data_IF_783103570548
#
_entry.id   IF_783103570548
#
_cell.length_a   1.000
_cell.length_b   1.000
_cell.length_c   1.000
_cell.angle_alpha   90.00
_cell.angle_beta   90.00
_cell.angle_gamma   90.00
#
_symmetry.space_group_name_H-M   'P 1'
#
loop_
_entity.id
_entity.type
_entity.pdbx_description
1 polymer ?
#
# COMPACT_ATOMS: atom_id res chain seq x y z
N UNK A 1 3.04 12.11 -16.40
CA UNK A 1 3.49 10.93 -16.55
C UNK A 1 3.82 10.02 -15.36
N UNK A 2 3.45 8.98 -15.79
CA UNK A 2 3.37 7.90 -14.40
C UNK A 2 4.94 7.78 -14.03
N UNK A 3 5.32 7.58 -13.04
CA UNK A 3 6.86 6.72 -11.96
C UNK A 3 6.97 5.56 -12.49
N UNK A 4 8.22 4.92 -12.59
CA UNK A 4 8.29 3.49 -13.16
C UNK A 4 8.50 3.25 -11.64
N UNK A 5 8.04 1.73 -11.83
CA UNK A 5 7.42 1.06 -10.47
C UNK A 5 9.17 0.02 -10.25
N UNK A 6 9.69 0.54 -9.07
CA UNK A 6 10.61 -0.11 -8.60
C UNK A 6 10.61 -1.22 -7.40
N UNK A 7 11.49 -2.36 -7.45
CA UNK A 7 11.22 -3.39 -6.52
C UNK A 7 11.85 -2.89 -5.59
N UNK A 8 10.99 -3.06 -4.25
CA UNK A 8 11.89 -2.54 -2.92
C UNK A 8 11.79 -3.68 -2.11
N UNK A 9 11.61 -4.24 -0.71
CA UNK A 9 11.79 -5.17 0.45
C UNK A 9 11.54 -4.33 1.91
N UNK A 10 10.63 -4.66 1.98
CA UNK A 10 10.28 -4.26 3.32
C UNK A 10 10.01 -5.28 4.29
N UNK A 11 9.83 -5.04 5.30
CA UNK A 11 9.52 -5.83 7.17
C UNK A 11 8.34 -5.32 7.31
N UNK A 12 7.18 -6.10 7.29
CA UNK A 12 6.15 -5.82 8.03
C UNK A 12 5.38 -6.87 8.96
N UNK A 13 4.85 -6.39 9.70
CA UNK A 13 4.20 -7.33 11.01
C UNK A 13 3.81 -8.10 10.56
N UNK A 14 3.66 -9.15 11.14
CA UNK A 14 2.91 -10.48 10.32
C UNK A 14 1.32 -10.61 10.14
N UNK A 15 0.81 -10.31 11.48
CA UNK A 15 -0.43 -9.90 11.63
C UNK A 15 -0.92 -8.82 10.64
N UNK A 16 -0.28 -7.58 10.60
CA UNK A 16 -0.32 -6.55 9.40
C UNK A 16 -0.53 -7.21 8.39
N UNK A 17 0.05 -8.06 7.27
CA UNK A 17 0.43 -8.80 6.34
C UNK A 17 -1.42 -9.18 6.14
N UNK A 18 -1.21 -10.26 7.48
CA UNK A 18 -2.43 -11.05 6.75
C UNK A 18 -3.89 -10.01 6.59
N UNK A 19 -4.08 -8.83 7.76
CA UNK A 19 -4.94 -8.18 7.63
C UNK A 19 -5.07 -7.20 5.97
N UNK A 20 -4.07 -6.78 5.30
CA UNK A 20 -3.91 -6.26 4.29
C UNK A 20 -3.79 -7.62 3.33
N UNK A 21 -3.55 -8.68 3.06
CA UNK A 21 -4.05 -9.44 2.13
C UNK A 21 -5.59 -10.04 2.04
N UNK A 22 -5.94 -9.96 3.31
CA UNK A 22 -7.35 -9.88 3.30
C UNK A 22 -7.74 -9.06 2.84
N UNK A 23 -7.84 -7.82 2.65
CA UNK A 23 -8.30 -6.06 2.33
C UNK A 23 -7.84 -6.34 0.26
N UNK A 24 -7.02 -6.84 0.45
CA UNK A 24 -6.83 -6.68 -0.99
C UNK A 24 -6.99 -7.53 -2.11
N UNK A 25 -7.90 -8.61 -1.42
CA UNK A 25 -8.62 -9.67 -2.06
C UNK A 25 -9.76 -9.56 -2.24
N UNK A 26 -10.43 -8.46 -1.24
CA UNK A 26 -11.73 -8.01 -1.45
C UNK A 26 -11.84 -6.96 -2.37
N UNK A 27 -10.99 -6.49 -2.63
CA UNK A 27 -10.41 -4.93 -3.07
C UNK A 27 -10.49 -5.95 -4.76
N UNK A 28 -10.11 -7.34 -5.03
CA UNK A 28 -10.29 -7.50 -6.31
C UNK A 28 -8.25 -7.05 -6.76
N UNK A 29 -7.56 -7.03 -6.06
CA UNK A 29 -6.13 -6.32 -6.48
C UNK A 29 -5.47 -7.30 -5.55
N UNK A 30 -3.95 -7.51 -6.20
CA UNK A 30 -2.58 -8.10 -5.84
C UNK A 30 -2.65 -7.53 -4.55
N UNK A 31 -1.59 -7.97 -3.63
CA UNK A 31 -1.26 -7.42 -1.98
C UNK A 31 -0.01 -6.06 -2.77
N UNK A 32 0.75 -6.19 -3.55
CA UNK A 32 1.61 -5.13 -3.80
C UNK A 32 0.50 -4.40 -4.33
N UNK A 33 -0.46 -4.33 -5.10
CA UNK A 33 -1.22 -2.86 -5.71
C UNK A 33 -1.83 -2.27 -4.58
N UNK A 34 -2.52 -3.08 -3.54
CA UNK A 34 -3.39 -2.51 -2.79
C UNK A 34 -2.33 -1.84 -1.96
N UNK A 35 -1.03 -2.02 -1.61
CA UNK A 35 -0.23 -1.12 -1.12
C UNK A 35 0.12 -0.31 -1.34
N UNK A 36 0.68 -0.36 -2.72
CA UNK A 36 1.21 0.70 -3.86
C UNK A 36 -0.12 1.78 -3.62
N UNK A 37 -1.38 1.44 -3.43
CA UNK A 37 -2.55 2.37 -3.37
C UNK A 37 -2.42 2.79 -2.36
N UNK A 38 -2.00 2.11 -1.08
CA UNK A 38 -2.82 2.87 0.13
C UNK A 38 -1.47 3.93 0.23
N UNK A 39 0.02 3.80 -0.12
CA UNK A 39 1.23 4.64 0.67
C UNK A 39 0.74 5.67 -0.27
N UNK A 40 0.38 5.31 -1.91
CA UNK A 40 0.32 6.78 -3.05
C UNK A 40 -0.91 7.77 -2.22
N UNK A 41 -1.91 7.11 -1.75
CA UNK A 41 -2.91 8.30 -0.91
C UNK A 41 -1.98 8.55 0.38
N UNK A 42 -1.73 7.85 0.77
CA UNK A 42 -0.96 8.84 2.32
C UNK A 42 0.15 9.70 1.32
N UNK A 43 0.77 9.73 0.61
CA UNK A 43 1.67 9.91 -0.12
C UNK A 43 0.96 11.70 -0.01
N UNK A 44 -0.25 11.63 -1.29
CA UNK A 44 -0.53 12.52 -1.64
C UNK A 44 -1.37 13.54 -0.78
N UNK A 45 -2.21 12.94 -0.11
CA UNK A 45 -3.16 13.46 1.22
C UNK A 45 -2.30 14.84 1.57
N UNK A 46 -2.99 15.94 2.04
CA UNK A 46 -2.55 16.96 2.40
C UNK A 46 -2.27 16.80 3.85
N UNK A 47 -1.22 16.69 4.60
CA UNK A 47 -0.74 17.11 5.79
C UNK A 47 -2.00 17.25 7.09
N UNK A 48 -2.14 16.62 8.53
CA UNK A 48 -3.03 17.80 9.37
C UNK A 48 -1.73 18.49 9.31
N UNK A 49 -2.25 19.73 9.67
CA UNK A 49 -1.13 20.59 10.27
C UNK A 49 -1.27 20.55 11.88
N UNK A 50 -0.63 20.37 13.08
CA UNK A 50 -0.39 20.27 14.08
C UNK A 50 -1.23 22.00 14.37
#
# INVERSE_FOLDING_TARGET
MRPLKEKVSITLDADLIKEIRALAEKDDRSFSQYINRILRRHVEQPKPQP
#
